data_IF_269609176970
#
_entry.id   IF_269609176970
#
_cell.length_a   1.000
_cell.length_b   1.000
_cell.length_c   1.000
_cell.angle_alpha   90.00
_cell.angle_beta   90.00
_cell.angle_gamma   90.00
#
_symmetry.space_group_name_H-M   'P 1'
#
loop_
_entity.id
_entity.type
_entity.pdbx_description
1 polymer ?
#
# COMPACT_ATOMS: atom_id res chain seq x y z
N UNK A 1 -24.18 -9.08 -6.21
CA UNK A 1 -24.75 -8.75 -5.50
C UNK A 1 -24.14 -9.88 -4.50
N UNK A 2 -23.04 -8.81 -4.14
CA UNK A 2 -22.08 -9.43 -3.24
C UNK A 2 -22.75 -10.35 -1.39
N UNK A 3 -22.70 -11.64 -1.24
CA UNK A 3 -23.96 -12.27 -0.19
C UNK A 3 -23.31 -11.49 1.04
N UNK A 4 -24.61 -11.21 1.25
CA UNK A 4 -25.14 -10.47 2.74
C UNK A 4 -25.17 -11.82 4.08
N UNK A 5 -24.61 -12.06 4.03
CA UNK A 5 -24.07 -13.33 4.72
C UNK A 5 -23.18 -12.74 6.16
N UNK A 6 -23.93 -12.59 7.15
CA UNK A 6 -23.23 -11.63 8.48
C UNK A 6 -21.96 -12.40 8.64
N UNK A 7 -20.48 -12.20 8.46
CA UNK A 7 -19.37 -12.54 9.14
C UNK A 7 -19.94 -13.00 10.49
N UNK A 8 -19.80 -14.15 10.47
CA UNK A 8 -19.83 -15.08 11.84
C UNK A 8 -18.16 -15.76 12.51
N UNK A 9 -18.60 -15.71 13.70
CA UNK A 9 -17.15 -15.99 14.38
C UNK A 9 -16.81 -17.98 13.42
N UNK A 10 -17.23 -18.55 13.22
CA UNK A 10 -16.65 -19.66 11.67
C UNK A 10 -16.07 -18.93 11.17
N UNK A 11 -16.84 -18.50 10.04
CA UNK A 11 -16.62 -18.37 9.16
C UNK A 11 -15.28 -17.06 8.89
N UNK A 12 -14.83 -16.46 10.25
CA UNK A 12 -13.60 -15.88 10.59
C UNK A 12 -12.62 -16.79 11.01
N UNK A 13 -12.95 -17.71 11.65
CA UNK A 13 -11.90 -18.74 11.95
C UNK A 13 -11.18 -19.62 10.79
N UNK A 14 -12.61 -19.83 9.77
CA UNK A 14 -12.28 -20.43 8.53
C UNK A 14 -11.38 -19.94 7.98
N UNK A 15 -11.49 -18.82 7.66
CA UNK A 15 -10.80 -17.59 6.64
C UNK A 15 -9.49 -17.40 7.04
N UNK A 16 -9.16 -17.40 8.84
CA UNK A 16 -7.68 -17.13 9.21
C UNK A 16 -6.89 -18.53 8.85
N UNK A 17 -7.47 -19.77 8.90
CA UNK A 17 -6.75 -20.81 8.81
C UNK A 17 -6.53 -20.84 7.76
N UNK A 18 -7.71 -20.46 6.40
CA UNK A 18 -7.23 -21.27 5.14
C UNK A 18 -6.22 -19.62 4.64
N UNK A 19 -5.85 -18.76 5.28
CA UNK A 19 -5.09 -17.53 5.19
C UNK A 19 -3.78 -18.07 5.86
N UNK A 20 -3.72 -18.53 6.52
CA UNK A 20 -2.55 -18.83 7.66
C UNK A 20 -2.00 -20.58 6.86
N UNK A 21 -2.76 -20.94 6.22
CA UNK A 21 -2.19 -21.71 5.47
C UNK A 21 -1.59 -21.54 4.07
N UNK A 22 -1.83 -20.35 3.51
CA UNK A 22 -1.72 -20.23 2.49
C UNK A 22 -0.01 -19.12 2.59
N UNK A 23 -0.02 -18.47 3.57
CA UNK A 23 1.13 -18.10 4.08
C UNK A 23 2.74 -18.75 4.12
N UNK A 24 1.74 -20.53 5.01
CA UNK A 24 2.73 -21.21 5.74
C UNK A 24 3.67 -21.83 4.15
N UNK A 25 2.73 -22.46 3.54
CA UNK A 25 3.55 -22.78 1.97
C UNK A 25 4.03 -21.80 1.17
N UNK A 26 4.10 -20.96 1.62
CA UNK A 26 4.95 -19.61 0.20
C UNK A 26 6.00 -19.28 1.33
N UNK A 27 5.58 -19.17 2.64
CA UNK A 27 7.04 -18.75 3.67
C UNK A 27 8.35 -19.39 3.65
N UNK A 28 8.79 -20.12 3.06
CA UNK A 28 9.83 -21.15 2.62
C UNK A 28 10.62 -21.18 4.11
N UNK A 29 9.90 -21.62 5.18
CA UNK A 29 9.85 -22.16 6.45
C UNK A 29 10.49 -20.25 6.93
N UNK A 30 10.43 -19.07 6.51
CA UNK A 30 10.36 -18.16 7.30
C UNK A 30 9.39 -17.46 8.47
N UNK A 31 9.80 -17.09 9.45
CA UNK A 31 9.15 -16.59 10.09
C UNK A 31 7.56 -15.16 10.19
N UNK A 32 8.38 -14.74 9.67
CA UNK A 32 7.67 -13.44 9.10
C UNK A 32 7.69 -13.29 7.47
N UNK A 33 6.16 -13.16 7.43
CA UNK A 33 5.99 -12.97 6.14
C UNK A 33 5.24 -11.99 5.72
N UNK A 34 5.64 -11.35 4.92
CA UNK A 34 4.90 -10.00 4.10
C UNK A 34 3.94 -10.28 2.87
N UNK A 35 2.13 -9.84 3.05
CA UNK A 35 1.91 -9.58 2.25
C UNK A 35 1.35 -8.07 1.35
N UNK A 36 1.27 -8.35 0.55
CA UNK A 36 1.38 -6.85 -0.19
C UNK A 36 -0.06 -6.89 -1.79
N UNK A 37 -0.84 -6.85 -1.31
CA UNK A 37 -1.61 -6.33 -2.65
C UNK A 37 -2.46 -4.73 -2.52
N UNK A 38 -2.84 -3.58 -3.59
CA UNK A 38 -2.95 -2.54 -3.24
C UNK A 38 -4.15 -2.77 -2.77
N UNK A 39 -4.85 -3.07 -2.85
CA UNK A 39 -6.66 -3.63 -2.38
C UNK A 39 -6.79 -3.74 -0.86
N UNK A 40 -5.95 -4.00 -0.71
CA UNK A 40 -6.04 -4.99 1.02
C UNK A 40 -6.29 -3.93 2.14
N UNK A 41 -6.54 -2.44 2.06
CA UNK A 41 -7.56 -1.16 2.43
C UNK A 41 -9.15 -1.33 1.84
N UNK A 42 -9.66 -2.19 1.31
CA UNK A 42 -11.20 -2.53 1.37
C UNK A 42 -11.53 -3.33 2.13
N UNK A 43 -10.33 -4.53 2.90
CA UNK A 43 -10.59 -5.26 3.71
C UNK A 43 -10.23 -5.28 5.23
N UNK A 44 -9.22 -4.11 5.60
CA UNK A 44 -8.68 -3.57 6.91
C UNK A 44 -9.61 -4.37 8.18
N UNK A 45 -10.78 -4.22 8.10
CA UNK A 45 -11.61 -4.64 8.98
C UNK A 45 -11.35 -6.15 9.37
N UNK A 46 -11.96 -7.15 8.08
CA UNK A 46 -11.82 -8.52 8.35
C UNK A 46 -10.06 -8.99 8.87
N UNK A 47 -9.46 -8.50 8.19
CA UNK A 47 -7.61 -8.54 8.45
C UNK A 47 -7.80 -8.28 9.70
N UNK A 48 -7.88 -7.32 10.57
CA UNK A 48 -7.32 -6.70 11.65
C UNK A 48 -8.64 -7.58 13.30
N UNK A 49 -9.58 -7.94 12.60
CA UNK A 49 -10.50 -8.98 13.36
C UNK A 49 -9.84 -10.38 12.88
N UNK A 50 -9.62 -11.14 12.03
CA UNK A 50 -8.83 -12.72 11.92
C UNK A 50 -7.98 -12.75 12.53
N UNK A 51 -6.95 -11.36 11.91
CA UNK A 51 -5.42 -11.57 12.23
C UNK A 51 -4.74 -10.98 13.42
N UNK A 52 -5.49 -10.60 14.72
CA UNK A 52 -5.06 -9.95 15.46
C UNK A 52 -3.43 -9.73 15.49
N UNK A 53 -2.78 -10.19 15.55
CA UNK A 53 -1.53 -10.36 16.02
C UNK A 53 -0.67 -9.26 14.54
N UNK A 54 -1.12 -9.77 13.12
CA UNK A 54 -0.99 -8.57 11.97
C UNK A 54 -0.87 -7.32 12.34
N UNK A 55 0.62 -7.00 11.99
CA UNK A 55 1.29 -5.35 11.90
C UNK A 55 0.58 -4.89 10.20
N UNK A 56 -0.38 -4.25 10.35
CA UNK A 56 -1.18 -3.05 9.28
C UNK A 56 -0.03 -2.13 8.77
N UNK A 57 0.63 -2.03 7.68
CA UNK A 57 1.50 -0.94 7.46
C UNK A 57 0.54 0.01 6.26
N UNK A 58 0.32 1.25 6.12
CA UNK A 58 -0.15 1.67 5.08
C UNK A 58 0.92 2.72 4.61
N UNK A 59 1.34 2.26 3.41
CA UNK A 59 2.38 3.16 2.52
C UNK A 59 1.60 4.79 1.95
N UNK A 60 1.73 5.48 2.49
CA UNK A 60 1.00 6.99 2.22
C UNK A 60 1.94 7.57 1.19
N UNK A 61 1.55 7.95 0.12
CA UNK A 61 2.50 8.79 -0.86
C UNK A 61 1.40 9.79 -1.67
N UNK A 62 2.24 11.21 -2.15
CA UNK A 62 1.05 11.80 -2.46
C UNK A 62 0.28 11.47 -3.55
N UNK A 63 -1.29 11.91 -3.24
CA UNK A 63 -2.39 11.84 -3.66
C UNK A 63 -2.00 12.12 -5.16
N UNK A 64 -1.80 13.56 -5.58
CA UNK A 64 -1.33 13.68 -7.39
C UNK A 64 -0.39 12.71 -7.68
N UNK A 65 0.84 12.31 -6.89
CA UNK A 65 1.52 11.27 -7.47
C UNK A 65 1.24 9.71 -7.99
N UNK A 66 0.15 9.36 -6.87
CA UNK A 66 -0.51 8.15 -7.03
C UNK A 66 -1.48 8.03 -8.04
N UNK A 67 -2.52 9.20 -8.21
CA UNK A 67 -3.34 9.81 -9.19
C UNK A 67 -2.29 9.68 -10.44
N UNK A 68 -1.63 10.00 -10.80
CA UNK A 68 -0.51 10.14 -12.00
C UNK A 68 -0.01 9.31 -12.29
N UNK A 69 0.39 8.25 -11.45
CA UNK A 69 0.88 6.79 -11.83
C UNK A 69 0.22 5.71 -12.54
N UNK A 70 -0.69 5.71 -11.59
CA UNK A 70 -2.27 4.83 -12.22
C UNK A 70 -2.56 5.02 -13.45
N UNK A 71 -2.72 6.48 -14.09
CA UNK A 71 -3.51 6.55 -15.34
C UNK A 71 -2.06 6.66 -16.27
N UNK A 72 -0.96 6.49 -16.25
CA UNK A 72 -0.14 6.74 -17.07
C UNK A 72 0.55 5.17 -16.99
N UNK A 73 0.07 4.10 -16.16
CA UNK A 73 0.46 2.87 -16.00
C UNK A 73 -0.55 1.85 -16.95
N UNK A 74 0.08 0.86 -17.61
CA UNK A 74 -0.73 0.10 -18.76
C UNK A 74 -0.81 -1.01 -17.12
N UNK A 75 -1.98 -1.47 -17.05
CA UNK A 75 -2.44 -2.29 -16.28
C UNK A 75 -3.21 -3.61 -17.44
N UNK A 76 -2.52 -5.40 -17.43
CA UNK A 76 -3.15 -6.22 -17.97
C UNK A 76 -4.63 -6.70 -17.99
N UNK A 77 -4.72 -6.38 -16.29
CA UNK A 77 -5.95 -6.22 -15.53
C UNK A 77 -7.24 -5.72 -15.49
N UNK A 78 -8.31 -6.51 -16.36
CA UNK A 78 -9.92 -5.62 -16.15
C UNK A 78 -10.07 -4.86 -14.73
N UNK A 79 -9.46 -5.39 -13.56
CA UNK A 79 -10.28 -4.88 -12.09
C UNK A 79 -9.50 -3.05 -12.21
N UNK A 80 -8.84 -3.00 -12.83
CA UNK A 80 -7.98 -1.73 -12.76
C UNK A 80 -8.25 -0.60 -13.80
N UNK A 81 -9.59 -0.73 -14.44
CA UNK A 81 -10.25 -0.53 -15.24
C UNK A 81 -10.66 0.91 -15.13
N UNK A 82 -10.59 1.22 -14.18
CA UNK A 82 -10.53 3.18 -13.65
C UNK A 82 -9.37 3.92 -13.95
N UNK A 83 -8.53 3.29 -14.03
CA UNK A 83 -7.16 3.61 -14.05
C UNK A 83 -7.17 4.43 -15.66
N UNK A 84 -7.95 3.83 -16.80
CA UNK A 84 -7.80 4.44 -18.03
C UNK A 84 -8.93 6.27 -18.10
N UNK A 85 -9.52 6.37 -16.60
CA UNK A 85 -9.92 7.21 -17.02
C UNK A 85 -9.42 8.20 -15.82
N UNK A 86 -9.12 9.41 -15.90
CA UNK A 86 -9.02 10.57 -15.08
C UNK A 86 -10.23 11.03 -14.14
N UNK A 87 -10.78 10.94 -14.10
CA UNK A 87 -11.76 11.34 -13.45
C UNK A 87 -12.49 9.96 -12.45
N UNK A 88 -12.40 8.81 -12.92
CA UNK A 88 -12.74 7.67 -12.26
C UNK A 88 -11.24 7.08 -11.54
N UNK A 89 -10.08 7.69 -11.69
CA UNK A 89 -9.02 7.49 -10.89
C UNK A 89 -9.33 8.66 -9.75
N UNK A 90 -9.63 9.89 -9.67
CA UNK A 90 -9.57 10.90 -8.72
C UNK A 90 -10.92 10.67 -7.67
N UNK A 91 -12.19 10.06 -8.73
CA UNK A 91 -13.18 9.51 -7.92
C UNK A 91 -12.66 8.01 -6.95
N UNK A 92 -12.38 7.55 -7.05
CA UNK A 92 -11.53 6.27 -6.74
C UNK A 92 -10.53 6.61 -5.51
N UNK A 93 -10.02 7.82 -6.15
CA UNK A 93 -8.85 8.08 -4.42
C UNK A 93 -9.46 8.75 -3.38
N UNK A 94 -10.58 9.26 -3.58
CA UNK A 94 -11.20 10.16 -2.75
C UNK A 94 -12.13 8.72 -1.88
N UNK A 95 -12.64 7.74 -2.53
CA UNK A 95 -13.44 6.70 -1.57
C UNK A 95 -12.07 6.12 -1.45
N UNK A 96 -10.92 5.87 -1.45
CA UNK A 96 -9.97 5.27 -0.86
C UNK A 96 -9.58 6.30 0.84
N UNK A 97 -9.31 7.67 0.32
CA UNK A 97 -9.31 8.62 1.37
C UNK A 97 -9.95 8.51 2.60
N UNK A 98 -11.82 8.11 2.14
CA UNK A 98 -12.58 8.45 2.49
C UNK A 98 -12.78 7.35 3.89
N UNK A 99 -12.45 5.76 2.95
CA UNK A 99 -12.33 4.70 3.47
C UNK A 99 -11.04 4.19 4.61
N UNK A 100 -9.87 5.09 4.51
CA UNK A 100 -8.80 4.89 5.19
C UNK A 100 -9.08 5.48 6.52
N UNK A 101 -9.92 6.87 6.33
CA UNK A 101 -10.03 7.38 7.83
C UNK A 101 -11.03 6.70 8.83
N UNK A 102 -11.97 6.23 7.89
CA UNK A 102 -13.05 5.27 8.61
C UNK A 102 -12.15 4.24 9.39
N UNK A 103 -11.27 3.62 8.65
CA UNK A 103 -10.54 2.66 9.51
C UNK A 103 -9.14 3.28 10.87
N UNK A 104 -9.21 4.34 10.39
CA UNK A 104 -8.28 4.87 11.50
C UNK A 104 -9.41 5.02 13.10
N UNK A 105 -10.51 5.92 12.18
CA UNK A 105 -11.20 6.03 13.37
C UNK A 105 -11.50 4.57 14.21
N UNK A 106 -12.08 3.60 13.35
CA UNK A 106 -12.78 2.34 13.63
C UNK A 106 -11.37 1.29 14.58
N UNK A 107 -10.31 1.80 14.23
CA UNK A 107 -9.12 0.83 14.87
C UNK A 107 -7.87 2.00 15.09
N UNK A 108 -7.92 2.56 16.48
CA UNK A 108 -6.97 3.69 16.18
C UNK A 108 -5.73 2.86 16.97
N UNK A 109 -5.02 3.20 16.39
CA UNK A 109 -2.94 2.73 16.61
C UNK A 109 -2.77 1.31 16.12
N UNK A 110 -4.16 0.85 15.64
CA UNK A 110 -3.67 -0.54 14.61
C UNK A 110 -3.21 -0.67 13.38
N UNK A 111 -3.19 0.77 12.56
CA UNK A 111 -2.57 1.03 10.97
C UNK A 111 -1.35 1.80 11.58
N UNK A 112 0.08 1.46 10.83
CA UNK A 112 1.44 2.67 11.16
C UNK A 112 1.22 2.84 9.60
N UNK A 113 1.12 4.49 9.42
CA UNK A 113 1.44 4.59 8.37
C UNK A 113 2.45 5.48 7.91
N UNK A 114 3.10 4.92 7.30
CA UNK A 114 4.60 5.10 6.17
C UNK A 114 4.39 6.29 5.24
N UNK A 115 5.14 7.39 5.54
CA UNK A 115 5.39 8.49 4.62
C UNK A 115 5.97 7.98 3.68
N UNK A 116 5.97 8.03 2.31
CA UNK A 116 6.63 7.30 1.50
C UNK A 116 7.62 8.96 1.31
N UNK A 117 7.21 9.69 0.97
CA UNK A 117 8.20 10.84 0.02
C UNK A 117 9.57 10.91 1.31
N UNK A 118 9.19 11.15 3.22
CA UNK A 118 9.66 10.81 3.99
C UNK A 118 10.98 9.77 3.87
N UNK A 119 10.08 8.52 3.85
CA UNK A 119 11.05 7.36 3.61
C UNK A 119 12.08 7.52 2.57
N UNK A 120 11.79 8.70 1.61
CA UNK A 120 12.51 8.46 0.20
C UNK A 120 13.71 9.30 0.66
N UNK A 121 13.49 10.54 1.56
CA UNK A 121 14.34 11.51 1.79
C UNK A 121 15.09 11.39 2.99
N UNK A 122 14.58 10.59 3.87
CA UNK A 122 15.12 9.83 5.59
C UNK A 122 15.16 8.51 5.36
N UNK A 123 15.66 7.95 4.36
CA UNK A 123 15.68 6.50 4.33
C UNK A 123 16.25 5.51 5.37
N UNK A 124 16.88 6.16 6.30
CA UNK A 124 17.95 5.36 7.54
C UNK A 124 16.58 5.28 8.11
N UNK A 125 16.18 6.35 8.61
CA UNK A 125 15.64 7.10 10.21
C UNK A 125 14.20 6.39 10.04
N UNK A 126 13.31 7.22 8.69
CA UNK A 126 11.99 6.59 8.78
C UNK A 126 12.26 4.20 8.90
N UNK A 127 12.93 3.97 8.04
CA UNK A 127 13.68 2.24 7.76
C UNK A 127 13.62 1.74 9.66
N UNK A 128 14.26 2.84 10.33
CA UNK A 128 14.64 2.52 11.65
C UNK A 128 12.88 2.37 12.66
N UNK A 129 12.16 3.82 12.24
CA UNK A 129 11.08 3.51 12.97
C UNK A 129 10.14 2.72 12.71
N UNK A 130 10.12 2.33 11.49
CA UNK A 130 9.36 0.95 10.68
C UNK A 130 9.46 -0.16 11.40
N UNK A 131 11.10 -0.72 11.69
CA UNK A 131 11.67 -1.98 11.98
C UNK A 131 11.41 -1.99 13.33
N UNK A 132 11.57 -0.50 14.16
CA UNK A 132 11.37 -0.87 15.67
C UNK A 132 9.77 -0.58 15.92
N UNK A 133 8.52 -0.34 15.36
CA UNK A 133 7.12 -0.63 15.41
C UNK A 133 7.04 -2.03 15.18
N UNK A 134 7.77 -2.57 14.63
CA UNK A 134 7.49 -4.20 13.99
C UNK A 134 7.96 -4.81 15.00
N UNK A 135 8.55 -4.40 15.83
CA UNK A 135 9.48 -5.09 17.27
C UNK A 135 10.95 -5.97 16.51
N UNK A 136 11.27 -5.64 15.68
CA UNK A 136 12.44 -6.39 14.73
C UNK A 136 13.61 -5.79 14.95
N UNK A 137 14.99 -6.80 15.20
CA UNK A 137 16.26 -6.12 15.24
C UNK A 137 16.42 -5.53 13.96
N UNK A 138 17.69 -4.70 14.46
CA UNK A 138 17.76 -3.45 13.33
C UNK A 138 18.61 -4.53 11.89
N UNK A 139 18.45 -4.44 11.06
CA UNK A 139 20.12 -5.28 9.78
C UNK A 139 20.35 -4.57 8.74
N UNK A 140 21.20 -4.21 8.41
CA UNK A 140 21.61 -3.07 7.75
C UNK A 140 21.35 -3.23 6.03
N UNK A 141 21.19 -4.44 5.55
CA UNK A 141 19.98 -4.82 4.66
C UNK A 141 18.94 -4.11 4.38
N UNK A 142 18.47 -3.68 5.28
CA UNK A 142 17.34 -2.82 5.32
C UNK A 142 17.05 -1.94 4.23
N UNK A 143 19.11 -1.21 4.46
CA UNK A 143 18.86 0.12 3.54
C UNK A 143 19.36 0.24 1.80
N UNK A 144 19.60 -1.58 1.47
CA UNK A 144 19.81 -1.94 0.54
C UNK A 144 18.72 -3.01 -0.29
N UNK A 145 17.50 -2.62 -0.19
CA UNK A 145 15.86 -3.19 -0.76
C UNK A 145 16.60 -3.74 -2.15
N UNK A 146 17.41 -2.99 -2.97
CA UNK A 146 17.38 -3.19 -4.33
C UNK A 146 18.42 -5.06 -4.70
N UNK A 147 19.06 -4.86 -3.24
CA UNK A 147 20.17 -6.33 -3.38
C UNK A 147 19.33 -7.49 -3.14
N UNK A 148 17.72 -7.41 -2.79
CA UNK A 148 17.00 -8.71 -2.75
C UNK A 148 16.96 -9.00 -3.88
N UNK A 149 16.92 -10.53 -3.93
CA UNK A 149 17.13 -11.20 -5.76
C UNK A 149 15.71 -11.83 -5.54
N UNK A 150 14.44 -11.78 -4.67
CA UNK A 150 13.17 -12.57 -5.04
C UNK A 150 12.66 -11.84 -5.89
N UNK A 151 11.84 -12.91 -6.83
CA UNK A 151 11.53 -12.83 -8.07
C UNK A 151 10.10 -11.68 -7.34
N UNK A 152 10.41 -11.12 -8.50
CA UNK A 152 9.18 -9.99 -8.45
C UNK A 152 8.51 -10.09 -9.68
N UNK A 153 6.46 -10.06 -9.71
CA UNK A 153 6.22 -9.99 -10.83
C UNK A 153 5.50 -9.45 -11.05
N UNK A 154 5.28 -8.08 -10.81
CA UNK A 154 4.84 -6.49 -10.89
C UNK A 154 5.23 -5.95 -11.99
N UNK A 155 4.57 -5.07 -12.15
CA UNK A 155 5.00 -4.01 -13.62
C UNK A 155 6.02 -3.50 -12.70
N UNK A 156 6.02 -3.34 -11.58
CA UNK A 156 7.29 -2.49 -10.52
C UNK A 156 8.71 -3.69 -10.70
N UNK A 157 8.87 -4.47 -11.30
CA UNK A 157 9.69 -5.62 -11.61
C UNK A 157 11.34 -4.68 -11.98
N UNK A 158 11.57 -3.83 -12.72
CA UNK A 158 12.35 -2.83 -12.88
C UNK A 158 12.79 -2.20 -11.57
N UNK A 159 11.76 -1.42 -11.06
CA UNK A 159 11.81 -0.51 -9.91
C UNK A 159 12.38 -0.73 -8.82
N UNK A 160 12.39 -2.17 -8.53
CA UNK A 160 12.67 -2.56 -6.97
C UNK A 160 14.06 -2.86 -7.35
N UNK A 161 14.89 -3.10 -8.50
CA UNK A 161 16.39 -3.35 -8.35
C UNK A 161 16.88 -2.25 -8.69
N UNK A 162 16.81 -1.17 -7.98
CA UNK A 162 16.78 0.57 -8.46
C UNK A 162 17.31 1.20 -6.89
N UNK A 163 18.13 1.41 -6.41
CA UNK A 163 18.53 2.38 -5.46
C UNK A 163 17.41 3.45 -5.03
N UNK A 164 16.71 3.21 -3.70
CA UNK A 164 15.54 4.47 -3.24
C UNK A 164 15.92 5.80 -3.55
N UNK A 165 15.41 6.28 -4.26
CA UNK A 165 15.50 7.74 -5.42
C UNK A 165 14.77 8.50 -4.84
N UNK A 166 14.63 10.10 -4.44
CA UNK A 166 13.59 11.25 -4.41
C UNK A 166 13.39 11.49 -5.88
N UNK A 167 11.81 11.90 -5.60
CA UNK A 167 11.76 13.05 -6.93
C UNK A 167 10.28 12.38 -7.63
N UNK A 168 10.06 11.11 -7.48
CA UNK A 168 9.46 10.38 -8.37
C UNK A 168 7.64 10.89 -8.08
N UNK A 169 7.47 11.18 -6.83
CA UNK A 169 6.18 12.20 -6.40
C UNK A 169 6.21 13.69 -7.04
N UNK A 170 7.10 13.96 -8.10
CA UNK A 170 6.93 15.29 -8.53
C UNK A 170 7.30 14.98 -10.02
N UNK A 171 6.76 13.88 -10.68
CA UNK A 171 7.04 13.74 -12.09
C UNK A 171 5.41 14.43 -12.72
N UNK A 172 4.53 14.42 -12.12
CA UNK A 172 3.31 14.46 -12.82
C UNK A 172 3.50 16.05 -13.14
N UNK A 173 4.14 16.78 -12.30
CA UNK A 173 4.42 18.14 -12.47
C UNK A 173 4.85 18.98 -12.99
N UNK A 174 5.51 18.07 -14.50
CA UNK A 174 5.93 18.26 -15.56
C UNK A 174 4.56 18.29 -16.53
N UNK A 175 3.99 17.06 -16.30
CA UNK A 175 2.57 17.22 -17.33
C UNK A 175 1.20 18.47 -16.87
N UNK A 176 1.75 18.76 -15.69
CA UNK A 176 0.70 20.23 -15.16
C UNK A 176 -0.16 21.07 -16.64
N UNK A 177 0.36 20.99 -17.32
CA UNK A 177 -0.22 22.35 -18.13
C UNK A 177 -1.17 21.75 -18.93
N UNK A 178 -1.37 20.25 -19.25
CA UNK A 178 -2.30 19.21 -20.13
C UNK A 178 -2.99 18.55 -19.07
N UNK A 179 -3.36 18.62 -17.91
CA UNK A 179 -4.26 18.01 -16.96
C UNK A 179 -5.41 19.19 -16.36
N UNK A 180 -5.29 19.96 -16.95
CA UNK A 180 -6.30 21.58 -16.87
C UNK A 180 -6.91 21.21 -15.28
N UNK A 181 -6.09 21.40 -14.48
CA UNK A 181 -6.29 21.49 -12.97
C UNK A 181 -6.66 19.98 -12.57
N UNK A 182 -6.67 19.08 -13.28
CA UNK A 182 -7.16 17.99 -12.47
C UNK A 182 -6.38 17.52 -11.00
N UNK A 183 -5.50 17.72 -11.08
CA UNK A 183 -4.73 17.51 -9.67
C UNK A 183 -4.55 18.60 -9.33
N UNK A 184 -5.11 19.45 -9.04
CA UNK A 184 -4.40 20.84 -8.78
C UNK A 184 -4.93 20.90 -6.70
N UNK A 185 -5.97 19.83 -6.73
CA UNK A 185 -6.86 20.00 -5.05
C UNK A 185 -6.04 18.93 -4.27
N UNK A 186 -5.45 18.31 -5.27
CA UNK A 186 -4.39 17.59 -3.99
C UNK A 186 -3.16 18.33 -4.17
N UNK A 187 -2.36 18.87 -4.60
CA UNK A 187 -1.24 19.94 -4.16
C UNK A 187 -1.51 20.69 -2.93
N UNK A 188 -2.87 21.15 -2.85
CA UNK A 188 -3.00 22.06 -1.44
C UNK A 188 -2.69 21.22 -0.35
N UNK A 189 -2.82 20.17 -0.04
CA UNK A 189 -2.75 18.89 1.01
C UNK A 189 -1.18 18.64 1.55
N UNK A 190 -0.16 19.22 0.93
CA UNK A 190 0.80 19.36 1.37
C UNK A 190 1.22 20.37 2.48
N UNK A 191 1.10 21.07 3.57
CA UNK A 191 1.25 21.57 4.10
C UNK A 191 1.00 21.14 5.61
#
# INVERSE_FOLDING_TARGET
AVGQAPVNAEALTAFREQYLSALRQRSEGKTIVTDKMPQNFCFLGLVATALPEAHIIHVKRSSAAVCWANYTQYFANDSLGYCYSLDDILHYHELYEDLMQYWHEAMPNRIYDLDYEALTERQEEETRKLIGHLGLEWDDACLSPQDNTRSVATASNVQVRQKVYQGSSERWKRYKPYLYGALDHFSADNK
#
